data_IF_077566558754
#
_entry.id   IF_077566558754
#
_cell.length_a   1.000
_cell.length_b   1.000
_cell.length_c   1.000
_cell.angle_alpha   90.00
_cell.angle_beta   90.00
_cell.angle_gamma   90.00
#
_symmetry.space_group_name_H-M   'P 1'
#
loop_
_entity.id
_entity.type
_entity.pdbx_description
1 polymer ?
#
# COMPACT_ATOMS: atom_id res chain seq x y z
N UNK A 1 -3.31 -31.97 -29.73
CA UNK A 1 -3.24 -30.85 -29.99
C UNK A 1 -3.85 -29.98 -29.05
N UNK A 2 -3.39 -29.44 -27.59
CA UNK A 2 -4.25 -28.56 -26.76
C UNK A 2 -4.50 -26.90 -27.25
N UNK A 3 -5.49 -26.90 -27.05
CA UNK A 3 -5.70 -25.14 -27.40
C UNK A 3 -5.55 -25.01 -25.75
N UNK A 4 -4.27 -23.85 -25.57
CA UNK A 4 -4.25 -22.91 -24.86
C UNK A 4 -5.38 -21.64 -24.64
N UNK A 5 -5.68 -21.17 -24.04
CA UNK A 5 -7.43 -20.73 -24.00
C UNK A 5 -6.20 -19.12 -24.25
N UNK A 6 -6.27 -17.92 -25.21
CA UNK A 6 -5.63 -16.91 -24.95
C UNK A 6 -5.93 -16.29 -23.86
N UNK A 7 -4.52 -15.32 -22.91
CA UNK A 7 -4.95 -14.71 -21.87
C UNK A 7 -6.26 -13.77 -22.01
N UNK A 8 -7.25 -13.37 -20.85
CA UNK A 8 -7.96 -12.63 -20.82
C UNK A 8 -7.52 -11.90 -20.35
N UNK A 9 -7.98 -10.54 -21.52
CA UNK A 9 -8.09 -8.97 -21.40
C UNK A 9 -8.22 -8.49 -19.68
N UNK A 10 -7.73 -8.31 -18.79
CA UNK A 10 -7.97 -6.92 -17.92
C UNK A 10 -7.73 -6.07 -17.85
N UNK A 11 -8.56 -5.24 -17.79
CA UNK A 11 -8.92 -3.12 -17.89
C UNK A 11 -8.74 -2.79 -16.46
N UNK A 12 -8.40 -1.78 -15.91
CA UNK A 12 -8.79 -0.70 -15.29
C UNK A 12 -10.23 -0.35 -15.50
N UNK A 13 -11.51 -0.18 -14.78
CA UNK A 13 -12.09 0.13 -14.70
C UNK A 13 -12.88 1.19 -13.94
N UNK A 14 -11.76 1.58 -12.42
CA UNK A 14 -11.60 2.49 -11.92
C UNK A 14 -10.48 2.78 -11.18
N UNK A 15 -10.49 3.59 -10.36
CA UNK A 15 -9.55 4.44 -9.64
C UNK A 15 -10.20 5.43 -8.40
N UNK A 16 -9.05 5.38 -7.57
CA UNK A 16 -9.20 6.29 -6.42
C UNK A 16 -8.04 6.63 -5.91
N UNK A 17 -8.04 7.63 -5.20
CA UNK A 17 -6.87 7.63 -3.86
C UNK A 17 -7.41 8.63 -2.83
N UNK A 18 -6.43 8.36 -2.04
CA UNK A 18 -6.55 9.46 -0.47
C UNK A 18 -5.21 9.70 -0.50
N UNK A 19 -4.10 10.48 -0.17
CA UNK A 19 -2.65 10.71 -0.92
C UNK A 19 -2.53 12.27 0.41
N UNK A 20 -1.29 12.40 0.73
CA UNK A 20 -0.84 13.74 1.16
C UNK A 20 -1.28 15.06 0.28
N UNK A 21 -1.38 14.40 -1.13
CA UNK A 21 -1.41 15.48 -2.06
C UNK A 21 -3.13 16.15 -2.52
N UNK A 22 -4.05 15.01 -2.13
CA UNK A 22 -5.44 15.39 -2.15
C UNK A 22 -5.96 13.77 -1.34
N UNK A 23 -7.60 14.51 -1.60
CA UNK A 23 -8.35 13.34 -1.22
C UNK A 23 -9.24 12.72 -2.24
N UNK A 24 -8.85 12.55 -3.59
CA UNK A 24 -9.01 12.05 -4.59
C UNK A 24 -8.19 11.86 -5.41
N UNK A 25 -8.36 11.17 -6.46
CA UNK A 25 -7.07 10.48 -7.75
C UNK A 25 -6.55 11.62 -8.84
N UNK A 26 -7.92 12.83 -8.47
CA UNK A 26 -7.96 14.27 -9.64
C UNK A 26 -7.35 14.95 -8.70
N UNK A 27 -7.75 15.36 -7.32
CA UNK A 27 -6.79 16.54 -6.31
C UNK A 27 -5.05 15.72 -6.42
N UNK A 28 -4.46 14.85 -6.32
CA UNK A 28 -3.74 13.98 -6.52
C UNK A 28 -3.03 14.48 -7.57
N UNK A 29 -4.14 14.11 -8.68
CA UNK A 29 -2.94 14.22 -10.41
C UNK A 29 -2.37 15.35 -10.44
N UNK A 30 -3.61 16.51 -9.63
CA UNK A 30 -3.39 17.97 -9.75
C UNK A 30 -2.29 18.46 -9.30
N UNK A 31 -2.17 18.23 -8.16
CA UNK A 31 -0.82 18.24 -7.17
C UNK A 31 0.48 17.88 -7.68
N UNK A 32 0.26 16.68 -8.39
CA UNK A 32 1.53 15.89 -8.99
C UNK A 32 2.30 16.94 -10.06
N UNK A 33 0.93 17.47 -11.08
CA UNK A 33 1.19 18.10 -12.07
C UNK A 33 1.71 19.47 -11.84
N UNK A 34 1.08 20.18 -10.80
CA UNK A 34 1.37 21.34 -10.09
C UNK A 34 2.98 21.48 -9.20
N UNK A 35 3.57 20.15 -9.04
CA UNK A 35 5.13 19.95 -8.76
C UNK A 35 4.57 20.19 -6.30
N UNK A 36 3.32 19.75 -6.20
CA UNK A 36 3.76 20.11 -5.17
C UNK A 36 4.16 18.88 -3.92
N UNK A 37 4.48 19.74 -2.83
CA UNK A 37 5.48 18.36 -1.70
C UNK A 37 4.08 17.68 -1.21
N UNK A 38 4.11 16.50 -0.99
CA UNK A 38 3.22 15.77 -0.64
C UNK A 38 4.04 14.86 0.69
N UNK A 39 5.00 16.01 1.68
CA UNK A 39 5.85 15.42 2.74
C UNK A 39 6.24 16.49 3.39
N UNK A 40 5.50 16.63 4.72
CA UNK A 40 6.09 17.88 5.69
C UNK A 40 7.16 17.56 7.14
N UNK A 41 7.50 18.28 7.72
CA UNK A 41 7.86 17.69 9.04
C UNK A 41 6.82 17.51 9.73
N UNK A 42 6.94 16.61 10.64
CA UNK A 42 6.49 15.82 11.64
C UNK A 42 6.51 15.63 12.80
N UNK A 43 6.65 16.02 14.11
CA UNK A 43 7.18 15.11 15.13
C UNK A 43 6.60 14.06 15.87
N UNK A 44 7.12 12.72 15.31
CA UNK A 44 6.47 11.84 16.02
C UNK A 44 7.38 11.48 17.03
N UNK A 45 8.27 11.63 17.66
CA UNK A 45 9.35 11.15 18.53
C UNK A 45 8.76 10.88 19.76
N UNK A 46 7.65 11.48 20.13
CA UNK A 46 6.85 10.88 21.71
C UNK A 46 6.19 9.41 21.50
N UNK A 47 6.56 8.37 19.90
CA UNK A 47 6.45 7.64 19.08
C UNK A 47 7.40 6.71 19.28
N UNK A 48 8.46 7.14 19.56
CA UNK A 48 9.50 6.47 19.17
C UNK A 48 10.28 6.67 17.75
N UNK A 49 9.19 7.57 16.72
CA UNK A 49 9.69 7.93 15.35
C UNK A 49 10.82 8.62 15.19
N UNK A 50 12.06 8.44 14.53
CA UNK A 50 13.17 9.25 14.66
C UNK A 50 12.86 9.96 13.03
N UNK A 51 12.26 9.62 12.29
CA UNK A 51 11.87 10.06 10.62
C UNK A 51 11.18 11.48 11.02
N UNK A 52 11.27 12.47 10.48
CA UNK A 52 10.87 13.53 10.86
C UNK A 52 9.81 14.18 9.64
N UNK A 53 10.33 13.94 7.97
CA UNK A 53 9.65 14.37 7.08
C UNK A 53 8.85 12.98 6.77
N UNK A 54 7.17 13.41 6.90
CA UNK A 54 6.51 12.38 6.33
C UNK A 54 5.41 12.97 5.49
N UNK A 55 4.98 11.79 4.33
CA UNK A 55 3.76 12.06 3.71
C UNK A 55 2.31 11.74 4.29
N UNK A 56 1.80 12.47 5.10
CA UNK A 56 1.05 12.24 6.30
C UNK A 56 -0.58 12.93 5.34
N UNK A 57 -1.48 11.92 5.64
CA UNK A 57 -3.02 12.48 5.08
C UNK A 57 -3.61 13.18 6.28
N UNK A 58 -3.50 14.30 6.08
CA UNK A 58 -4.38 15.24 7.04
C UNK A 58 -6.34 14.49 7.84
N UNK A 59 -6.61 14.11 7.20
CA UNK A 59 -8.22 13.65 7.49
C UNK A 59 -8.19 12.24 6.95
N UNK A 60 -7.86 11.04 8.03
CA UNK A 60 -8.69 9.87 8.30
C UNK A 60 -9.58 9.64 7.35
N UNK A 61 -9.64 8.97 6.06
CA UNK A 61 -10.82 9.00 5.18
C UNK A 61 -11.49 7.73 5.41
N UNK A 62 -12.88 8.22 5.57
CA UNK A 62 -13.98 6.75 5.82
C UNK A 62 -14.02 5.89 5.30
N UNK A 63 -13.58 4.92 6.09
CA UNK A 63 -13.32 3.06 5.60
C UNK A 63 -15.12 2.74 5.38
N UNK A 64 -16.11 3.57 5.39
CA UNK A 64 -17.31 3.05 5.53
C UNK A 64 -17.83 2.86 4.24
N UNK A 65 -17.68 1.41 3.50
CA UNK A 65 -18.28 0.67 2.31
C UNK A 65 -16.78 0.34 1.54
N UNK A 66 -15.61 0.19 2.32
CA UNK A 66 -14.55 -1.00 2.34
C UNK A 66 -14.75 -2.18 2.41
N UNK A 67 -14.62 -3.44 2.07
CA UNK A 67 -14.88 -4.83 2.50
C UNK A 67 -13.77 -4.97 3.68
N UNK A 68 -13.77 -5.23 4.76
CA UNK A 68 -12.73 -5.44 5.87
C UNK A 68 -11.43 -6.28 5.21
N UNK A 69 -10.28 -5.56 5.40
CA UNK A 69 -9.28 -6.31 5.23
C UNK A 69 -9.36 -7.48 5.49
N UNK A 70 -9.31 -8.75 5.77
CA UNK A 70 -9.53 -9.97 6.45
C UNK A 70 -7.73 -9.58 6.60
N UNK A 71 -8.00 -9.16 8.30
CA UNK A 71 -6.42 -9.31 8.76
C UNK A 71 -5.54 -10.61 8.78
N UNK A 72 -4.76 -10.80 7.82
CA UNK A 72 -4.03 -11.93 8.15
C UNK A 72 -3.64 -12.02 9.04
N UNK A 73 -4.63 -13.45 9.96
CA UNK A 73 -4.44 -14.02 11.04
C UNK A 73 -2.88 -14.46 10.93
N UNK A 74 -2.10 -13.69 11.82
CA UNK A 74 -0.18 -14.59 11.66
C UNK A 74 -0.83 -15.60 12.37
N UNK A 75 -0.38 -16.74 11.28
CA UNK A 75 -0.47 -17.81 11.86
C UNK A 75 0.61 -18.56 12.85
N UNK A 76 0.42 -18.39 14.28
CA UNK A 76 1.31 -18.60 15.08
C UNK A 76 2.36 -19.74 14.48
N UNK A 77 3.54 -19.45 14.35
CA UNK A 77 4.52 -20.25 13.99
C UNK A 77 4.78 -20.76 15.26
N UNK A 78 4.52 -22.23 15.67
CA UNK A 78 5.05 -22.72 16.49
C UNK A 78 6.68 -23.65 16.35
N UNK A 79 7.21 -23.42 17.06
CA UNK A 79 8.86 -23.52 17.00
C UNK A 79 8.76 -25.04 17.22
N UNK A 80 9.33 -25.58 15.84
CA UNK A 80 9.42 -27.24 15.67
C UNK A 80 9.78 -27.47 14.84
N UNK A 81 11.26 -27.43 14.43
CA UNK A 81 12.23 -28.57 13.67
C UNK A 81 12.61 -28.17 12.42
N UNK A 82 13.59 -28.13 12.12
CA UNK A 82 14.10 -28.70 10.80
C UNK A 82 14.77 -27.96 9.51
N UNK A 83 15.79 -27.99 9.31
CA UNK A 83 16.79 -27.39 8.15
C UNK A 83 15.80 -27.65 6.63
N UNK A 84 16.09 -26.47 6.31
CA UNK A 84 16.90 -26.91 4.50
C UNK A 84 16.87 -25.64 3.81
N UNK A 85 18.47 -24.86 3.24
CA UNK A 85 18.72 -23.91 3.04
C UNK A 85 17.83 -23.65 1.34
N UNK A 86 17.88 -22.85 0.79
CA UNK A 86 17.36 -22.33 -0.59
C UNK A 86 16.47 -21.64 -0.97
N UNK A 87 16.94 -20.31 -1.29
CA UNK A 87 16.77 -19.45 -2.62
C UNK A 87 15.24 -18.38 -2.27
N UNK A 88 16.02 -17.21 -2.41
CA UNK A 88 14.68 -16.78 -3.41
C UNK A 88 13.75 -15.44 -2.75
N UNK A 89 14.30 -14.50 -2.29
CA UNK A 89 14.18 -13.25 -3.40
C UNK A 89 13.07 -12.13 -3.29
N UNK A 90 12.20 -12.37 -3.26
CA UNK A 90 10.62 -11.46 -3.87
C UNK A 90 9.92 -11.35 -2.57
N UNK A 91 10.16 -10.11 -1.83
CA UNK A 91 9.49 -9.55 -1.00
C UNK A 91 9.08 -8.24 -0.91
N UNK A 92 8.90 -7.47 -2.18
CA UNK A 92 8.51 -6.29 -2.14
C UNK A 92 7.15 -5.90 -2.82
N UNK A 93 6.02 -5.93 -1.84
CA UNK A 93 5.40 -5.53 -1.79
C UNK A 93 5.16 -3.99 -2.19
N UNK A 94 5.09 -3.36 -3.45
CA UNK A 94 4.79 -2.16 -3.49
C UNK A 94 3.49 -0.89 -2.54
#
# INVERSE_FOLDING_TARGET
MSHSKPPYRVVITGYGAVTPLGDSAAESWQAIMDYRRGYRYVDLSANGIHTHFIGQVENEPSLKGFPPHSSASAASRSPGAGRRAGGGGDGLCW
#
